data_IF_235164666659
#
_entry.id   IF_235164666659
#
_cell.length_a   1.000
_cell.length_b   1.000
_cell.length_c   1.000
_cell.angle_alpha   90.00
_cell.angle_beta   90.00
_cell.angle_gamma   90.00
#
_symmetry.space_group_name_H-M   'P 1'
#
loop_
_entity.id
_entity.type
_entity.pdbx_description
1 polymer ?
#
# COMPACT_ATOMS: atom_id res chain seq x y z
N UNK A 1 -3.75 -14.77 -9.71
CA UNK A 1 -4.64 -15.76 -9.48
C UNK A 1 -5.16 -15.52 -7.80
N UNK A 2 -4.12 -16.03 -7.04
CA UNK A 2 -4.36 -15.35 -5.84
C UNK A 2 -4.89 -14.18 -4.98
N UNK A 3 -3.94 -13.31 -5.56
CA UNK A 3 -4.69 -12.02 -5.29
C UNK A 3 -6.01 -11.43 -5.59
N UNK A 4 -6.51 -11.68 -7.00
CA UNK A 4 -7.74 -11.41 -6.90
C UNK A 4 -8.77 -12.43 -6.73
N UNK A 5 -8.10 -13.75 -6.11
CA UNK A 5 -9.44 -14.62 -5.63
C UNK A 5 -9.30 -14.02 -3.87
N UNK A 6 -8.45 -13.61 -3.27
CA UNK A 6 -8.58 -13.04 -1.97
C UNK A 6 -9.38 -11.74 -1.90
N UNK A 7 -8.93 -10.91 -2.73
CA UNK A 7 -9.66 -9.81 -3.10
C UNK A 7 -11.75 -10.13 -3.30
N UNK A 8 -12.10 -11.10 -3.89
CA UNK A 8 -13.24 -11.25 -3.98
C UNK A 8 -13.97 -12.58 -2.83
N UNK A 9 -12.93 -13.11 -1.88
CA UNK A 9 -13.87 -13.62 -0.54
C UNK A 9 -13.68 -12.63 0.60
N UNK A 10 -12.65 -11.92 0.58
CA UNK A 10 -12.59 -10.41 1.12
C UNK A 10 -14.17 -9.97 1.13
N UNK A 11 -14.24 -9.48 -0.30
CA UNK A 11 -15.74 -8.96 -0.72
C UNK A 11 -17.05 -9.64 -0.05
N UNK A 12 -16.92 -11.35 -0.49
CA UNK A 12 -18.07 -11.61 0.44
C UNK A 12 -18.09 -11.88 1.77
N UNK A 13 -17.04 -12.37 2.09
CA UNK A 13 -17.09 -11.69 4.02
C UNK A 13 -17.63 -10.64 4.30
N UNK A 14 -17.32 -9.28 3.69
CA UNK A 14 -17.79 -8.23 4.14
C UNK A 14 -19.29 -8.16 4.28
N UNK A 15 -19.90 -8.22 3.09
CA UNK A 15 -21.47 -8.79 2.38
C UNK A 15 -22.09 -9.49 3.77
N UNK A 16 -21.33 -10.73 4.25
CA UNK A 16 -21.77 -11.19 5.27
C UNK A 16 -21.44 -10.65 6.89
N UNK A 17 -20.76 -10.16 6.89
CA UNK A 17 -20.49 -9.26 8.18
C UNK A 17 -20.96 -8.12 8.51
N UNK A 18 -21.61 -7.68 6.93
CA UNK A 18 -21.95 -5.70 7.26
C UNK A 18 -23.21 -5.89 6.62
N UNK A 19 -23.81 -6.73 5.96
CA UNK A 19 -25.07 -6.84 5.33
C UNK A 19 -24.85 -5.83 4.01
N UNK A 20 -23.50 -5.41 3.55
CA UNK A 20 -23.55 -4.53 2.13
C UNK A 20 -22.13 -4.78 1.85
N UNK A 21 -22.05 -4.88 -0.11
CA UNK A 21 -20.75 -5.64 -0.81
C UNK A 21 -19.52 -4.44 -0.50
N UNK A 22 -20.13 -3.06 -0.16
CA UNK A 22 -18.91 -1.94 -0.30
C UNK A 22 -19.41 -1.00 0.41
N UNK A 23 -18.71 -0.22 1.57
CA UNK A 23 -18.99 1.00 1.61
C UNK A 23 -18.15 1.74 1.85
N UNK A 24 -17.62 3.53 1.60
CA UNK A 24 -16.55 4.04 1.79
C UNK A 24 -16.14 4.35 2.99
N UNK A 25 -16.46 3.19 3.83
CA UNK A 25 -15.89 3.72 5.74
C UNK A 25 -13.99 3.77 5.33
N UNK A 26 -13.56 4.58 5.56
CA UNK A 26 -12.53 4.71 6.12
C UNK A 26 -11.57 3.08 6.23
N UNK A 27 -12.57 2.04 7.04
CA UNK A 27 -11.81 1.16 7.38
C UNK A 27 -11.88 -0.25 6.69
N UNK A 28 -12.95 0.12 5.86
CA UNK A 28 -13.35 -1.36 4.62
C UNK A 28 -12.28 -1.10 3.40
N UNK A 29 -11.71 0.26 3.26
CA UNK A 29 -11.29 0.67 2.22
C UNK A 29 -9.86 0.10 1.65
N UNK A 30 -8.87 -0.04 2.77
CA UNK A 30 -7.67 -0.12 2.82
C UNK A 30 -7.31 -1.14 2.20
N UNK A 31 -8.08 -1.68 1.61
CA UNK A 31 -7.52 -2.86 0.88
C UNK A 31 -7.34 -3.22 -0.46
N UNK A 32 -8.49 -2.11 -1.33
CA UNK A 32 -8.39 -1.98 -2.93
C UNK A 32 -6.80 -1.46 -3.35
N UNK A 33 -6.45 -0.06 -2.71
CA UNK A 33 -5.21 0.81 -3.57
C UNK A 33 -4.30 -0.42 -3.24
N UNK A 34 -4.51 -1.24 -2.05
CA UNK A 34 -3.02 -2.26 -1.92
C UNK A 34 -3.03 -3.09 -3.36
N UNK A 35 -3.97 -4.14 -2.88
CA UNK A 35 -4.75 -5.07 -4.29
C UNK A 35 -4.53 -4.22 -5.49
N UNK A 36 -4.88 -3.37 -6.12
CA UNK A 36 -4.56 -2.51 -7.51
C UNK A 36 -3.54 -2.12 -7.33
N UNK A 37 -2.58 -2.15 -6.55
CA UNK A 37 -0.70 -1.57 -7.17
C UNK A 37 0.46 -2.81 -7.02
N UNK A 38 -0.21 -3.84 -6.24
CA UNK A 38 0.15 -5.34 -6.15
C UNK A 38 0.14 -5.40 -7.79
N UNK A 39 -1.08 -5.95 -8.21
CA UNK A 39 -1.55 -5.92 -9.55
C UNK A 39 -1.17 -5.30 -10.90
N UNK A 40 -0.65 -4.01 -10.72
CA UNK A 40 -0.20 -2.91 -11.15
C UNK A 40 1.51 -3.45 -11.59
N UNK A 41 2.35 -3.77 -10.04
CA UNK A 41 3.22 -4.32 -10.13
C UNK A 41 3.64 -5.51 -10.80
N UNK A 42 2.66 -6.09 -10.70
CA UNK A 42 2.27 -7.48 -11.55
C UNK A 42 2.35 -8.06 -12.93
N UNK A 43 1.08 -6.93 -13.56
CA UNK A 43 1.47 -6.45 -14.85
C UNK A 43 2.72 -5.87 -15.36
N UNK A 44 3.11 -5.26 -14.94
CA UNK A 44 4.01 -4.31 -15.45
C UNK A 44 5.54 -5.27 -15.29
N UNK A 45 5.55 -6.24 -14.51
CA UNK A 45 6.60 -7.09 -14.68
C UNK A 45 6.14 -8.24 -15.88
N UNK A 46 5.05 -8.83 -16.03
CA UNK A 46 4.41 -9.58 -16.41
C UNK A 46 4.80 -9.07 -18.52
N UNK A 47 4.75 -7.38 -18.63
CA UNK A 47 4.74 -7.65 -19.84
C UNK A 47 6.03 -6.59 -20.24
N UNK A 48 6.81 -7.09 -19.44
CA UNK A 48 8.67 -7.00 -19.30
C UNK A 48 8.88 -5.30 -19.66
N UNK A 49 7.38 -4.59 -18.76
CA UNK A 49 7.93 -3.09 -18.74
C UNK A 49 8.90 -2.47 -17.40
N UNK A 50 8.98 -3.21 -16.37
CA UNK A 50 9.96 -3.20 -15.45
C UNK A 50 11.20 -4.43 -15.71
N UNK A 51 12.18 -4.05 -15.23
CA UNK A 51 13.27 -4.95 -14.95
C UNK A 51 12.72 -5.05 -13.19
N UNK A 52 14.46 -6.22 -12.74
CA UNK A 52 14.18 -6.68 -11.64
C UNK A 52 14.27 -5.64 -10.57
N UNK A 53 15.64 -4.81 -10.59
CA UNK A 53 15.21 -3.20 -9.39
C UNK A 53 14.08 -2.94 -9.92
N UNK A 54 13.17 -2.38 -10.60
CA UNK A 54 11.75 -1.99 -10.97
C UNK A 54 10.75 -3.09 -10.06
N UNK A 55 10.77 -3.97 -9.97
CA UNK A 55 10.08 -5.02 -9.35
C UNK A 55 10.26 -4.68 -7.95
N UNK A 56 11.42 -4.44 -7.16
CA UNK A 56 11.88 -4.69 -6.22
C UNK A 56 12.02 -3.06 -5.47
N UNK A 57 11.84 -2.04 -6.02
CA UNK A 57 11.32 -0.70 -6.15
C UNK A 57 9.37 -0.88 -5.76
N UNK A 58 8.99 -1.39 -6.65
CA UNK A 58 7.69 -1.63 -6.96
C UNK A 58 7.02 -2.25 -5.03
N UNK A 59 7.80 -3.62 -4.89
CA UNK A 59 7.70 -3.74 -3.46
C UNK A 59 8.04 -3.52 -2.40
N UNK A 60 8.96 -2.09 -2.32
CA UNK A 60 9.27 -1.44 -0.93
C UNK A 60 8.44 -0.78 -1.16
N UNK A 61 7.55 -0.16 -1.91
CA UNK A 61 6.28 1.01 -1.87
C UNK A 61 5.43 0.37 -1.43
N UNK A 62 5.13 -0.69 -1.19
CA UNK A 62 3.91 -1.73 -0.68
C UNK A 62 3.51 -1.34 0.86
N UNK A 63 4.55 -1.44 1.85
CA UNK A 63 4.50 -1.07 3.13
C UNK A 63 3.56 0.33 3.41
N UNK A 64 4.34 1.12 2.49
CA UNK A 64 3.94 2.85 2.64
C UNK A 64 2.31 2.95 2.45
N UNK A 65 1.79 1.90 1.25
CA UNK A 65 0.48 2.13 1.60
C UNK A 65 -0.45 1.66 2.07
N UNK A 66 0.25 -0.01 2.31
CA UNK A 66 -0.37 -0.16 3.91
C UNK A 66 -0.65 0.90 4.91
N UNK A 67 0.36 1.57 5.33
CA UNK A 67 -0.17 2.29 6.49
C UNK A 67 -0.25 3.78 5.89
N UNK A 68 -0.50 4.23 4.71
CA UNK A 68 -1.32 5.28 3.81
C UNK A 68 -3.16 4.92 4.26
N UNK A 69 -3.03 3.63 4.14
CA UNK A 69 -4.43 2.64 4.31
C UNK A 69 -4.70 2.97 5.82
N UNK A 70 -4.10 2.41 5.99
CA UNK A 70 -4.35 2.47 8.16
C UNK A 70 -4.72 3.40 8.63
N UNK A 71 -3.94 4.56 8.12
CA UNK A 71 -3.78 6.05 8.58
C UNK A 71 -3.71 6.71 7.83
N UNK A 72 -3.47 7.50 6.56
CA UNK A 72 -4.36 8.11 6.37
C UNK A 72 -5.58 8.46 5.88
N UNK A 73 -5.92 7.41 5.87
CA UNK A 73 -7.90 7.72 5.77
C UNK A 73 -8.29 7.78 7.27
N UNK A 74 -7.31 7.99 8.33
CA UNK A 74 -7.98 8.06 9.64
C UNK A 74 -7.67 9.53 9.55
N UNK A 75 -6.79 10.23 9.02
CA UNK A 75 -6.90 12.06 9.01
C UNK A 75 -7.63 12.85 8.35
N UNK A 76 -8.71 12.02 7.50
CA UNK A 76 -9.70 12.62 6.68
C UNK A 76 -10.84 13.07 7.50
N UNK A 77 -10.88 13.06 8.48
CA UNK A 77 -11.46 13.89 9.13
C UNK A 77 -12.99 13.15 9.70
N UNK A 78 -13.27 12.40 10.43
CA UNK A 78 -14.50 12.33 11.18
C UNK A 78 -13.91 11.48 12.69
N UNK A 79 -13.79 13.19 13.52
CA UNK A 79 -12.90 12.84 14.94
C UNK A 79 -12.97 14.38 15.18
N UNK A 80 -13.68 15.05 15.87
CA UNK A 80 -13.64 16.08 16.56
C UNK A 80 -12.91 16.46 17.90
N UNK A 81 -11.87 15.29 18.09
CA UNK A 81 -11.34 15.37 19.42
C UNK A 81 -9.84 14.50 19.18
N UNK A 82 -9.15 15.14 18.46
CA UNK A 82 -7.78 14.66 17.84
C UNK A 82 -6.84 15.13 18.18
N UNK A 83 -6.58 16.00 18.64
CA UNK A 83 -5.21 17.21 18.74
C UNK A 83 -4.19 15.90 19.02
N UNK A 84 -3.75 14.50 19.47
CA UNK A 84 -2.82 13.62 18.87
C UNK A 84 -3.21 12.97 18.62
N UNK A 85 -4.14 12.41 18.02
CA UNK A 85 -4.12 11.16 16.88
C UNK A 85 -4.06 11.77 15.30
N UNK A 86 -4.20 12.57 14.77
CA UNK A 86 -3.80 13.62 13.92
C UNK A 86 -2.04 13.58 14.25
N UNK A 87 -1.89 14.12 15.43
CA UNK A 87 -0.29 14.10 14.85
C UNK A 87 0.38 12.79 15.60
N UNK A 88 0.07 12.00 15.66
CA UNK A 88 0.83 10.20 15.80
C UNK A 88 0.51 9.64 14.82
N UNK A 89 -0.73 10.22 14.02
CA UNK A 89 -0.40 9.45 12.35
C UNK A 89 0.22 10.18 11.73
N UNK A 90 0.25 11.78 11.59
CA UNK A 90 1.47 12.09 10.77
C UNK A 90 2.68 11.36 10.68
N UNK A 91 3.00 11.30 12.02
CA UNK A 91 4.83 10.99 12.46
C UNK A 91 4.75 9.36 11.83
N UNK A 92 3.61 9.11 11.86
CA UNK A 92 3.55 7.09 11.43
C UNK A 92 4.54 7.06 9.98
N UNK A 93 3.44 8.06 8.98
CA UNK A 93 3.73 8.21 8.12
C UNK A 93 4.94 9.22 7.35
N UNK A 94 5.25 10.01 7.99
CA UNK A 94 6.55 10.73 8.14
C UNK A 94 7.76 9.38 8.35
N UNK A 95 7.52 8.92 9.55
CA UNK A 95 8.91 7.80 9.57
C UNK A 95 8.57 6.56 8.74
N UNK A 96 7.72 5.95 8.37
CA UNK A 96 7.87 4.81 7.35
C UNK A 96 8.18 5.74 5.89
N UNK A 97 7.99 6.60 5.32
CA UNK A 97 8.17 7.27 4.22
C UNK A 97 9.97 8.07 3.99
N UNK A 98 10.04 8.07 5.22
CA UNK A 98 11.76 8.89 5.10
C UNK A 98 12.33 6.66 5.47
N UNK A 99 12.36 6.12 6.36
CA UNK A 99 12.70 4.90 6.18
C UNK A 99 12.61 4.43 4.92
N UNK A 100 11.58 4.03 3.94
CA UNK A 100 11.54 3.37 2.44
C UNK A 100 12.19 4.19 1.78
N UNK A 101 12.56 5.61 1.68
CA UNK A 101 13.24 6.79 1.21
C UNK A 101 14.93 6.53 1.40
N UNK A 102 15.32 6.26 2.46
CA UNK A 102 16.47 5.65 2.96
C UNK A 102 16.38 4.10 2.16
N UNK A 103 15.76 3.50 2.33
CA UNK A 103 16.27 2.26 1.69
C UNK A 103 16.33 2.06 0.72
N UNK A 104 15.43 3.04 -0.45
CA UNK A 104 15.74 3.06 -1.41
C UNK A 104 16.59 3.55 -2.21
N UNK A 105 16.84 4.70 -1.49
CA UNK A 105 17.90 5.53 -1.56
C UNK A 105 19.79 4.56 -1.49
N UNK A 106 19.33 3.41 -0.34
CA UNK A 106 20.88 2.79 -0.48
C UNK A 106 20.72 1.14 -1.47
N UNK A 107 19.37 1.06 -1.68
CA UNK A 107 19.12 -0.65 -2.43
C UNK A 107 19.08 -0.65 -3.89
N UNK A 108 18.70 0.82 -4.71
CA UNK A 108 18.23 1.01 -5.99
C UNK A 108 19.78 1.30 -6.45
N UNK A 109 20.27 1.97 -6.15
CA UNK A 109 22.30 2.21 -7.14
C UNK A 109 22.54 1.10 -6.67
N UNK A 110 22.38 0.25 -5.97
CA UNK A 110 23.30 -1.50 -5.93
C UNK A 110 22.34 -2.19 -6.88
N UNK A 111 21.18 -2.44 -7.19
CA UNK A 111 20.33 -2.78 -7.98
C UNK A 111 20.75 -2.43 -9.53
N UNK A 112 20.84 -1.14 -9.51
CA UNK A 112 20.80 -0.60 -11.09
C UNK A 112 22.25 -1.05 -11.37
N UNK A 113 23.93 -0.99 -10.34
CA UNK A 113 24.82 -1.36 -10.72
C UNK A 113 24.96 -2.97 -11.24
N UNK A 114 24.09 -4.09 -10.28
CA UNK A 114 24.12 -5.40 -11.01
C UNK A 114 23.12 -5.66 -12.26
N UNK A 115 22.10 -4.90 -12.38
CA UNK A 115 21.79 -5.24 -13.89
C UNK A 115 22.77 -4.47 -15.04
N UNK A 116 23.70 -3.73 -14.95
CA UNK A 116 24.28 -3.67 -15.94
C UNK A 116 25.70 -4.03 -16.52
N UNK A 117 26.54 -4.72 -15.31
CA UNK A 117 27.00 -5.84 -15.04
C UNK A 117 26.85 -7.28 -16.04
#
# INVERSE_FOLDING_TARGET
MFTVAGTVIDSMWADQSWRRFWAWDPKENGALPITLWCGAIFHARSNRMIRETGTAVGVIIGPFLVILAWVGVNLLGIGLHSSRFTSQGAQSLLIVGVFELLFLAIFVPLGLRRERS
#
